data_IF_513843096085
#
_entry.id   IF_513843096085
#
_cell.length_a   1.000
_cell.length_b   1.000
_cell.length_c   1.000
_cell.angle_alpha   90.00
_cell.angle_beta   90.00
_cell.angle_gamma   90.00
#
_symmetry.space_group_name_H-M   'P 1'
#
loop_
_entity.id
_entity.type
_entity.pdbx_description
1 polymer ?
#
# COMPACT_ATOMS: atom_id res chain seq x y z
N UNK A 1 -8.03 19.73 -9.23
CA UNK A 1 -8.70 18.37 -8.25
C UNK A 1 -8.40 17.54 -9.66
N UNK A 2 -8.94 17.36 -10.82
CA UNK A 2 -8.44 17.01 -12.01
C UNK A 2 -7.14 16.85 -12.23
N UNK A 3 -6.23 17.43 -11.84
CA UNK A 3 -4.65 17.62 -12.16
C UNK A 3 -4.14 16.48 -10.87
N UNK A 4 -4.75 16.59 -9.42
CA UNK A 4 -4.46 15.77 -8.13
C UNK A 4 -4.66 14.74 -8.45
N UNK A 5 -5.95 14.32 -8.95
CA UNK A 5 -6.22 12.31 -9.40
C UNK A 5 -5.05 12.26 -9.59
N UNK A 6 -4.66 12.28 -10.65
CA UNK A 6 -3.72 11.87 -11.79
C UNK A 6 -2.28 11.54 -10.69
N UNK A 7 -2.23 12.62 -9.79
CA UNK A 7 -0.80 11.87 -9.21
C UNK A 7 -1.19 11.17 -7.72
N UNK A 8 -2.33 10.79 -7.53
CA UNK A 8 -2.88 9.38 -7.06
C UNK A 8 -1.78 7.66 -7.29
N UNK A 9 -1.82 7.94 -8.42
CA UNK A 9 -1.35 6.84 -9.01
C UNK A 9 0.60 7.13 -9.00
N UNK A 10 1.06 7.83 -8.65
CA UNK A 10 2.22 8.17 -8.86
C UNK A 10 2.92 8.17 -7.17
N UNK A 11 2.80 7.00 -6.30
CA UNK A 11 2.98 6.61 -4.81
C UNK A 11 4.63 7.55 -4.69
N UNK A 12 5.19 8.05 -5.25
CA UNK A 12 6.64 8.76 -4.87
C UNK A 12 6.50 9.62 -3.54
N UNK A 13 6.70 9.95 -3.00
CA UNK A 13 7.02 11.20 -1.93
C UNK A 13 6.79 12.35 -2.66
N UNK A 14 7.59 12.90 -3.59
CA UNK A 14 7.42 14.33 -4.01
C UNK A 14 5.91 14.72 -4.57
N UNK A 15 5.87 13.45 -5.29
CA UNK A 15 4.57 13.60 -6.21
C UNK A 15 3.73 13.79 -4.74
N UNK A 16 3.20 12.55 -4.37
CA UNK A 16 1.80 12.90 -3.12
C UNK A 16 2.26 14.44 -2.54
N UNK A 17 3.25 14.94 -2.27
CA UNK A 17 3.63 16.26 -1.65
C UNK A 17 3.12 17.11 -1.66
N UNK A 18 3.64 17.50 -3.69
CA UNK A 18 3.27 18.09 -4.65
C UNK A 18 1.82 18.08 -5.09
N UNK A 19 0.92 17.01 -4.71
CA UNK A 19 -0.02 17.19 -5.02
C UNK A 19 -1.00 17.56 -3.57
N UNK A 20 -0.59 17.31 -2.60
CA UNK A 20 -1.34 17.71 -1.28
C UNK A 20 -0.78 19.07 -1.44
N UNK A 21 -0.08 19.71 -1.60
CA UNK A 21 0.26 21.24 -1.95
C UNK A 21 -0.42 22.37 -2.68
N UNK A 22 -0.89 21.42 -3.92
CA UNK A 22 -2.00 22.41 -4.87
C UNK A 22 -3.15 22.03 -4.80
N UNK A 23 -3.95 20.77 -3.61
CA UNK A 23 -5.12 20.82 -3.46
C UNK A 23 -5.13 21.69 -2.25
N UNK A 24 -4.24 22.03 -1.20
CA UNK A 24 -4.15 23.10 -0.07
C UNK A 24 -4.79 24.23 -0.64
N UNK A 25 -3.95 25.00 -1.84
CA UNK A 25 -4.34 25.66 -2.68
C UNK A 25 -5.77 25.71 -3.31
N UNK A 26 -6.41 24.62 -3.19
CA UNK A 26 -7.73 24.59 -4.03
C UNK A 26 -8.63 25.02 -2.88
N UNK A 27 -8.22 24.56 -1.69
CA UNK A 27 -8.70 24.47 -0.24
C UNK A 27 -8.60 26.18 -0.03
N UNK A 28 -7.61 26.96 0.25
CA UNK A 28 -7.98 28.04 0.96
C UNK A 28 -8.51 28.86 -0.56
N UNK A 29 -8.44 28.70 -1.48
CA UNK A 29 -9.62 29.28 -2.47
C UNK A 29 -11.41 29.32 -2.33
N UNK A 30 -11.43 27.98 -2.06
CA UNK A 30 -13.21 27.40 -2.23
C UNK A 30 -12.47 26.33 -0.69
N UNK A 31 -13.13 27.12 0.70
CA UNK A 31 -13.27 26.56 1.90
C UNK A 31 -14.26 25.60 1.94
N UNK A 32 -15.32 25.52 0.89
CA UNK A 32 -16.23 24.34 1.14
C UNK A 32 -16.38 23.36 0.01
N UNK A 33 -15.12 23.62 -0.99
CA UNK A 33 -15.20 22.45 -1.68
C UNK A 33 -14.86 21.11 -1.37
N UNK A 34 -15.82 20.13 -1.49
CA UNK A 34 -15.53 19.19 -0.32
C UNK A 34 -14.94 17.94 -1.36
N UNK A 35 -14.56 18.04 -2.39
CA UNK A 35 -13.98 17.08 -3.59
C UNK A 35 -12.23 17.35 -3.16
N UNK A 36 -11.96 18.38 -3.21
CA UNK A 36 -10.73 18.77 -2.67
C UNK A 36 -10.26 18.52 -1.68
N UNK A 37 -11.20 18.64 -0.36
CA UNK A 37 -10.44 18.16 1.12
C UNK A 37 -10.89 16.92 0.54
N UNK A 38 -11.41 16.00 0.12
CA UNK A 38 -11.51 14.30 0.19
C UNK A 38 -10.27 14.47 -0.68
N UNK A 39 -9.71 14.99 -1.77
CA UNK A 39 -8.41 14.97 -2.34
C UNK A 39 -7.37 14.90 -1.43
N UNK A 40 -7.41 16.03 0.10
CA UNK A 40 -6.50 16.11 1.16
C UNK A 40 -6.11 15.02 2.17
N UNK A 41 -7.12 15.29 2.40
CA UNK A 41 -7.46 13.61 3.23
C UNK A 41 -7.05 12.69 2.72
N UNK A 42 -7.63 11.86 1.30
CA UNK A 42 -6.87 10.95 1.00
C UNK A 42 -5.26 10.73 0.53
N UNK A 43 -4.64 11.92 -0.02
CA UNK A 43 -3.00 12.11 -0.16
C UNK A 43 -2.21 11.89 0.90
N UNK A 44 -2.99 12.76 2.39
CA UNK A 44 -2.36 12.21 3.30
C UNK A 44 -1.96 11.49 3.95
N UNK A 45 -3.05 10.42 4.31
CA UNK A 45 -3.67 9.11 4.44
C UNK A 45 -2.34 8.17 3.20
N UNK A 46 -2.11 8.33 2.54
CA UNK A 46 -1.13 8.04 1.90
C UNK A 46 0.13 8.03 2.06
N UNK A 47 0.82 9.61 2.08
CA UNK A 47 2.18 10.09 2.97
C UNK A 47 1.91 9.02 3.98
N UNK A 48 1.29 9.13 5.41
CA UNK A 48 0.82 8.63 6.34
C UNK A 48 1.28 6.98 6.16
N UNK A 49 0.33 6.25 4.97
CA UNK A 49 0.58 4.80 5.20
C UNK A 49 2.06 4.29 4.26
N UNK A 50 2.63 5.07 3.58
CA UNK A 50 3.84 4.64 2.53
C UNK A 50 5.45 5.48 3.43
N UNK A 51 5.25 7.00 3.69
CA UNK A 51 5.93 7.56 4.70
C UNK A 51 6.10 7.77 5.79
N UNK A 52 5.93 7.06 6.92
CA UNK A 52 5.58 6.81 8.37
C UNK A 52 6.42 7.91 8.81
N UNK A 53 7.44 8.62 8.65
CA UNK A 53 7.93 9.88 9.09
C UNK A 53 7.42 11.52 8.88
N UNK A 54 6.28 11.70 8.13
CA UNK A 54 5.87 12.52 8.20
C UNK A 54 4.73 12.98 9.30
N UNK A 55 5.17 13.94 10.17
CA UNK A 55 4.70 14.44 11.35
C UNK A 55 3.27 15.13 10.71
N UNK A 56 2.01 15.28 11.06
CA UNK A 56 0.86 15.56 10.97
C UNK A 56 0.33 15.39 9.93
N UNK A 57 0.53 14.17 9.13
CA UNK A 57 0.06 13.82 8.20
C UNK A 57 -1.02 13.21 8.26
N UNK A 58 -1.29 12.51 9.75
CA UNK A 58 -2.64 11.93 10.11
C UNK A 58 -3.25 12.85 10.41
N UNK A 59 -3.05 13.81 11.47
CA UNK A 59 -3.82 14.71 11.67
C UNK A 59 -4.65 15.47 11.04
N UNK A 60 -4.10 15.88 9.46
CA UNK A 60 -4.19 16.82 8.69
C UNK A 60 -5.40 15.89 7.89
N UNK A 61 -5.16 14.58 7.72
CA UNK A 61 -5.96 14.11 6.64
C UNK A 61 -7.28 13.62 7.58
N UNK A 62 -7.39 13.44 9.46
CA UNK A 62 -8.81 13.37 9.98
C UNK A 62 -9.28 14.86 10.06
N UNK A 63 -9.07 16.36 9.90
CA UNK A 63 -9.62 16.74 9.80
C UNK A 63 -10.11 16.75 8.35
N UNK A 64 -9.43 17.02 7.33
CA UNK A 64 -10.19 17.21 6.13
C UNK A 64 -11.06 15.84 5.30
N UNK A 65 -11.17 14.45 5.64
CA UNK A 65 -12.20 13.16 5.90
C UNK A 65 -13.34 13.77 6.86
N UNK A 66 -13.21 14.76 7.84
CA UNK A 66 -13.90 15.02 8.80
C UNK A 66 -15.26 16.24 7.86
N UNK A 67 -14.65 17.56 7.73
CA UNK A 67 -14.88 18.91 7.38
C UNK A 67 -15.39 17.59 5.41
N UNK A 68 -15.11 16.86 4.91
CA UNK A 68 -15.53 16.76 3.66
C UNK A 68 -17.00 15.72 3.64
N UNK A 69 -16.68 14.79 4.98
CA UNK A 69 -18.04 14.35 5.06
C UNK A 69 -19.31 15.25 5.72
N UNK A 70 -18.69 16.65 6.48
CA UNK A 70 -19.81 17.64 7.05
C UNK A 70 -20.69 18.17 5.74
N UNK A 71 -19.74 18.19 4.46
CA UNK A 71 -20.39 19.04 3.49
C UNK A 71 -20.75 18.70 2.75
N UNK A 72 -20.63 16.90 2.42
CA UNK A 72 -21.10 15.90 1.72
C UNK A 72 -21.06 15.15 2.67
N UNK A 73 -22.62 14.68 3.11
CA UNK A 73 -22.56 13.48 3.94
C UNK A 73 -23.15 12.14 3.38
N UNK A 74 -23.68 12.50 1.91
CA UNK A 74 -23.78 11.31 1.20
C UNK A 74 -22.65 10.98 -0.18
N UNK A 75 -21.37 11.95 0.32
CA UNK A 75 -20.72 11.00 -0.94
C UNK A 75 -19.77 10.22 -0.27
N UNK A 76 -19.65 9.03 -1.60
CA UNK A 76 -18.78 7.79 -1.59
C UNK A 76 -17.72 8.22 -1.15
N UNK A 77 -16.70 9.16 -2.16
CA UNK A 77 -15.39 9.75 -2.12
C UNK A 77 -14.93 10.32 -0.80
N UNK A 78 -16.32 10.51 0.19
CA UNK A 78 -15.81 11.21 1.54
C UNK A 78 -16.09 10.15 2.65
N UNK A 79 -16.81 9.01 2.54
CA UNK A 79 -16.48 8.18 3.48
C UNK A 79 -15.80 7.28 2.85
N UNK A 80 -15.32 6.98 2.12
CA UNK A 80 -14.29 5.93 1.25
C UNK A 80 -12.80 6.90 1.94
N UNK A 81 -12.89 7.93 2.48
CA UNK A 81 -11.07 8.92 2.09
C UNK A 81 -11.57 8.51 3.82
N UNK A 82 -13.01 9.20 4.73
CA UNK A 82 -12.85 8.62 6.14
C UNK A 82 -12.45 7.39 6.72
N UNK A 83 -12.82 6.03 5.56
CA UNK A 83 -12.60 5.00 6.43
C UNK A 83 -11.35 4.52 6.42
N UNK A 84 -10.08 5.69 5.55
CA UNK A 84 -9.13 5.20 5.22
C UNK A 84 -7.94 5.69 6.37
N UNK A 85 -8.77 6.81 6.91
CA UNK A 85 -8.27 7.25 8.06
C UNK A 85 -8.31 6.76 8.94
N UNK A 86 -9.50 6.51 9.71
CA UNK A 86 -9.83 5.00 10.65
C UNK A 86 -8.94 4.50 10.77
N UNK A 87 -8.86 3.76 9.42
CA UNK A 87 -7.70 3.05 9.69
C UNK A 87 -6.47 2.94 9.89
N UNK A 88 -5.77 3.84 9.49
CA UNK A 88 -4.58 3.98 9.34
C UNK A 88 -4.80 4.93 11.45
N UNK A 89 -5.58 5.04 12.36
CA UNK A 89 -5.80 5.37 13.24
C UNK A 89 -5.91 4.35 14.20
N UNK A 90 -6.37 3.11 13.42
CA UNK A 90 -6.06 1.82 14.31
C UNK A 90 -7.82 1.71 14.81
N UNK A 91 -8.73 1.65 14.27
CA UNK A 91 -10.50 2.03 14.56
C UNK A 91 -10.75 1.42 13.46
N UNK A 92 -10.59 -0.01 13.48
CA UNK A 92 -10.98 -1.04 12.53
C UNK A 92 -12.26 -0.74 12.23
N UNK A 93 -13.48 -1.40 13.33
CA UNK A 93 -14.96 -1.02 13.07
C UNK A 93 -15.47 -0.25 12.60
N UNK A 94 -15.14 0.97 12.86
CA UNK A 94 -15.70 2.93 12.38
C UNK A 94 -15.09 2.68 10.43
N UNK A 95 -13.98 2.59 10.89
CA UNK A 95 -13.23 1.74 9.19
C UNK A 95 -14.32 1.40 8.11
N UNK A 96 -14.52 -0.36 8.76
CA UNK A 96 -15.56 -0.72 8.16
C UNK A 96 -17.07 -0.28 7.54
N UNK A 97 -17.45 0.22 8.55
CA UNK A 97 -18.71 1.13 8.43
C UNK A 97 -18.27 2.14 7.67
N UNK A 98 -17.35 3.27 8.01
CA UNK A 98 -17.65 3.88 6.42
C UNK A 98 -17.07 3.05 5.33
N UNK A 99 -16.58 2.58 4.82
CA UNK A 99 -16.20 1.66 3.36
C UNK A 99 -17.58 1.00 2.97
N UNK A 100 -18.63 0.45 4.02
CA UNK A 100 -19.65 0.06 3.98
C UNK A 100 -20.46 1.24 3.15
N UNK A 101 -20.28 2.03 4.08
CA UNK A 101 -21.15 3.20 3.71
C UNK A 101 -20.49 3.60 2.28
N UNK A 102 -19.74 3.84 1.74
CA UNK A 102 -19.34 4.39 0.62
C UNK A 102 -19.38 3.05 -0.14
N UNK A 103 -19.39 2.24 -0.23
CA UNK A 103 -20.03 0.89 -1.35
C UNK A 103 -21.60 1.10 -1.37
N UNK A 104 -22.16 1.31 -0.20
CA UNK A 104 -23.81 1.51 -0.63
C UNK A 104 -23.64 2.92 -1.54
N UNK A 105 -23.23 3.89 -1.33
CA UNK A 105 -23.41 5.19 -2.12
C UNK A 105 -22.96 4.53 -3.69
N UNK A 106 -21.88 4.45 -3.79
CA UNK A 106 -21.20 3.92 -5.52
C UNK A 106 -21.08 2.24 -4.90
N UNK A 107 -21.71 1.40 -5.81
CA UNK A 107 -21.36 0.42 -6.02
C UNK A 107 -19.83 0.06 -6.99
N UNK A 108 -19.03 0.76 -7.45
CA UNK A 108 -18.02 0.97 -7.99
C UNK A 108 -17.31 1.42 -7.39
N UNK A 109 -17.33 1.64 -5.82
CA UNK A 109 -16.20 2.81 -5.04
C UNK A 109 -15.21 1.55 -4.94
N UNK A 110 -14.06 1.86 -5.44
CA UNK A 110 -12.27 0.77 -5.25
C UNK A 110 -11.92 1.12 -4.02
N UNK A 111 -11.76 2.15 -3.71
CA UNK A 111 -11.05 2.01 -2.55
C UNK A 111 -11.19 1.84 -1.57
N UNK A 112 -12.84 1.85 -0.99
CA UNK A 112 -13.16 0.83 -0.15
C UNK A 112 -13.38 -0.20 -0.31
N UNK A 113 -13.68 -1.06 -1.36
CA UNK A 113 -12.90 -2.53 -1.71
C UNK A 113 -11.96 -3.21 -1.39
N UNK A 114 -10.89 -2.08 -2.21
CA UNK A 114 -9.57 -2.38 -2.00
C UNK A 114 -8.74 -2.43 -0.35
N UNK A 115 -8.96 -1.14 0.06
CA UNK A 115 -8.89 -1.18 1.79
C UNK A 115 -9.39 -2.13 2.40
N UNK A 116 -10.99 -2.62 2.28
CA UNK A 116 -11.47 -3.40 3.13
C UNK A 116 -10.50 -4.72 3.11
N UNK A 117 -10.64 -5.14 2.01
CA UNK A 117 -9.92 -6.49 1.51
C UNK A 117 -8.20 -6.41 2.00
N UNK A 118 -7.41 -5.45 2.39
CA UNK A 118 -6.25 -4.89 3.26
C UNK A 118 -6.72 -5.59 4.30
N UNK A 119 -7.62 -4.80 5.25
CA UNK A 119 -7.89 -5.37 6.33
C UNK A 119 -8.37 -7.28 6.58
N UNK A 120 -9.35 -7.06 5.86
CA UNK A 120 -9.51 -8.87 5.69
C UNK A 120 -8.46 -9.64 5.53
N UNK A 121 -6.90 -9.00 5.04
CA UNK A 121 -5.82 -9.88 4.42
C UNK A 121 -5.07 -10.27 5.80
N UNK A 122 -5.14 -8.65 6.87
CA UNK A 122 -4.29 -8.41 8.16
C UNK A 122 -5.30 -9.64 9.11
N UNK A 123 -6.33 -9.30 8.48
CA UNK A 123 -7.40 -10.25 9.79
C UNK A 123 -6.77 -11.76 9.75
N UNK A 124 -6.37 -12.05 8.37
CA UNK A 124 -6.52 -13.94 8.20
C UNK A 124 -7.76 -14.48 7.00
N UNK A 125 -8.60 -13.10 6.95
CA UNK A 125 -9.51 -13.59 6.43
C UNK A 125 -9.61 -13.43 4.92
N UNK A 126 -8.84 -14.48 4.39
CA UNK A 126 -7.57 -14.62 3.04
C UNK A 126 -9.23 -14.67 1.55
N UNK A 127 -10.09 -15.46 1.91
CA UNK A 127 -11.25 -15.93 1.12
C UNK A 127 -11.71 -14.20 0.67
N UNK A 128 -12.27 -13.77 1.92
CA UNK A 128 -13.04 -12.60 2.07
C UNK A 128 -11.77 -11.35 1.13
N UNK A 129 -10.87 -11.36 1.49
CA UNK A 129 -9.68 -10.42 0.68
C UNK A 129 -9.51 -10.94 -0.59
N UNK A 130 -9.35 -11.87 -0.50
CA UNK A 130 -9.08 -12.03 -2.25
C UNK A 130 -10.79 -12.05 -3.12
N UNK A 131 -11.77 -12.10 -2.35
CA UNK A 131 -12.97 -11.84 -2.98
C UNK A 131 -13.05 -9.82 -3.16
N UNK A 132 -12.58 -9.66 -2.26
CA UNK A 132 -12.84 -7.86 -2.72
C UNK A 132 -11.85 -7.38 -3.30
N UNK A 133 -10.91 -8.01 -3.68
CA UNK A 133 -9.85 -7.57 -4.51
C UNK A 133 -9.84 -7.84 -5.90
N UNK A 134 -10.86 -8.75 -5.76
CA UNK A 134 -11.17 -9.40 -7.00
C UNK A 134 -12.65 -7.86 -7.61
N UNK A 135 -13.39 -7.71 -6.85
CA UNK A 135 -14.49 -6.17 -6.87
C UNK A 135 -13.46 -5.39 -7.42
N UNK A 136 -12.66 -4.60 -6.35
CA UNK A 136 -11.77 -3.83 -6.88
C UNK A 136 -11.70 -3.36 -8.02
N UNK A 137 -10.67 -4.78 -8.70
CA UNK A 137 -10.17 -4.87 -9.95
C UNK A 137 -11.05 -5.02 -11.02
N UNK A 138 -12.33 -5.43 -10.63
CA UNK A 138 -13.60 -4.90 -11.85
C UNK A 138 -14.06 -3.59 -12.18
N UNK A 139 -13.81 -2.90 -10.74
CA UNK A 139 -14.44 -1.84 -10.48
C UNK A 139 -13.46 -0.83 -11.12
N UNK A 140 -12.56 -0.74 -11.46
CA UNK A 140 -10.88 -0.25 -12.01
C UNK A 140 -9.89 -1.07 -12.24
N UNK A 141 -8.69 -1.06 -13.31
CA UNK A 141 -8.11 -1.71 -13.26
C UNK A 141 -6.71 -1.49 -12.52
N UNK A 142 -6.00 -1.79 -11.33
CA UNK A 142 -5.39 -1.87 -10.58
C UNK A 142 -4.13 -2.72 -10.51
N UNK A 143 -2.91 -2.70 -10.41
CA UNK A 143 -1.86 -3.74 -10.04
C UNK A 143 -1.73 -4.02 -8.12
N UNK A 144 -2.06 -2.89 -7.64
CA UNK A 144 -2.15 -2.88 -6.27
C UNK A 144 -3.21 -4.40 -6.26
N UNK A 145 -4.23 -4.29 -6.51
CA UNK A 145 -5.81 -5.03 -6.45
C UNK A 145 -5.27 -6.16 -7.04
N UNK A 146 -4.93 -6.28 -7.99
CA UNK A 146 -4.35 -7.95 -8.76
C UNK A 146 -3.20 -8.62 -7.86
N UNK A 147 -2.18 -7.92 -7.27
CA UNK A 147 -1.46 -8.39 -6.53
C UNK A 147 -1.61 -8.92 -5.12
N UNK A 148 -2.57 -8.30 -4.35
CA UNK A 148 -2.91 -8.25 -3.18
C UNK A 148 -3.98 -9.32 -3.37
N UNK A 149 -4.73 -9.82 -4.54
CA UNK A 149 -5.52 -10.78 -4.69
C UNK A 149 -4.57 -12.31 -4.92
N UNK A 150 -3.28 -11.89 -5.86
CA UNK A 150 -2.90 -13.54 -5.82
C UNK A 150 -2.12 -13.91 -4.44
N UNK A 151 -1.86 -12.72 -3.28
CA UNK A 151 -1.20 -13.04 -1.98
C UNK A 151 -2.26 -13.62 -1.53
N UNK A 152 -3.69 -13.28 -1.38
CA UNK A 152 -4.48 -13.96 -0.75
C UNK A 152 -4.97 -15.25 -1.02
N UNK A 153 -5.03 -15.77 -2.23
CA UNK A 153 -4.93 -16.68 -2.79
C UNK A 153 -3.89 -17.76 -2.83
N UNK A 154 -2.81 -17.04 -2.46
CA UNK A 154 -1.31 -18.24 -2.02
C UNK A 154 -1.59 -18.50 -0.41
N UNK A 155 -2.20 -18.10 0.07
CA UNK A 155 -2.19 -17.69 1.87
C UNK A 155 -3.44 -18.87 1.82
N UNK A 156 -4.39 -19.06 1.18
CA UNK A 156 -5.52 -20.48 0.91
C UNK A 156 -4.57 -21.62 0.82
N UNK A 157 -3.58 -21.52 0.57
CA UNK A 157 -2.73 -22.70 -0.24
C UNK A 157 -3.18 -23.63 -1.59
N UNK A 158 -3.85 -22.60 -2.32
CA UNK A 158 -4.09 -22.69 -3.55
C UNK A 158 -3.19 -22.28 -4.59
N UNK A 159 -1.79 -22.92 -4.74
CA UNK A 159 -0.83 -22.72 -5.03
C UNK A 159 -0.91 -22.66 -6.94
N UNK A 160 -1.71 -23.14 -7.34
CA UNK A 160 -2.10 -22.88 -9.00
C UNK A 160 -2.87 -21.56 -9.17
N UNK A 161 -4.01 -21.64 -8.29
CA UNK A 161 -4.67 -20.33 -8.42
C UNK A 161 -3.95 -19.34 -8.15
N UNK A 162 -3.05 -19.07 -7.18
CA UNK A 162 -2.26 -18.34 -6.96
C UNK A 162 -1.32 -17.82 -8.22
N UNK A 163 -0.84 -19.11 -8.64
CA UNK A 163 0.40 -18.62 -9.44
C UNK A 163 -0.81 -17.87 -11.26
N UNK A 164 -1.75 -17.96 -11.42
CA UNK A 164 -2.80 -17.36 -12.48
C UNK A 164 -2.77 -16.25 -12.13
N UNK A 165 -3.29 -15.48 -10.68
CA UNK A 165 -3.44 -14.81 -10.48
C UNK A 165 -2.17 -13.71 -10.47
N UNK A 166 -1.03 -14.16 -10.17
CA UNK A 166 0.67 -14.12 -9.98
C UNK A 166 0.43 -13.72 -11.53
N UNK A 167 0.10 -14.36 -12.90
CA UNK A 167 0.56 -13.83 -13.91
C UNK A 167 -0.15 -12.77 -14.49
N UNK A 168 -1.64 -12.76 -14.08
CA UNK A 168 -2.88 -11.16 -13.75
C UNK A 168 -2.49 -10.56 -13.48
N UNK A 169 -1.80 -10.34 -12.31
CA UNK A 169 -0.99 -9.32 -11.51
C UNK A 169 0.36 -8.63 -12.37
N UNK A 170 1.02 -9.40 -12.64
CA UNK A 170 2.15 -9.11 -13.56
C UNK A 170 1.83 -8.37 -14.71
N UNK A 171 0.46 -8.73 -15.77
CA UNK A 171 0.34 -8.18 -16.70
C UNK A 171 0.02 -6.92 -16.35
N UNK A 172 -0.83 -6.67 -15.70
CA UNK A 172 -1.19 -4.84 -15.29
C UNK A 172 -0.41 -4.19 -14.51
N UNK A 173 0.36 -4.87 -13.86
CA UNK A 173 2.36 -3.93 -13.64
C UNK A 173 2.82 -3.73 -14.34
N UNK A 174 3.05 -4.54 -15.97
CA UNK A 174 3.45 -4.36 -16.83
C UNK A 174 2.42 -3.33 -17.89
N UNK A 175 1.49 -3.09 -17.83
CA UNK A 175 0.61 -2.08 -18.42
C UNK A 175 0.86 -1.17 -17.78
N UNK A 176 0.54 -0.58 -16.38
CA UNK A 176 0.64 0.55 -15.59
C UNK A 176 2.35 0.78 -15.99
N UNK A 177 3.59 0.31 -15.90
CA UNK A 177 4.60 0.55 -15.85
C UNK A 177 4.75 1.21 -17.42
N UNK A 178 4.31 0.60 -18.42
CA UNK A 178 4.50 1.44 -19.75
C UNK A 178 3.93 2.98 -19.83
N UNK A 179 2.79 3.55 -18.93
CA UNK A 179 2.37 4.66 -18.82
C UNK A 179 3.25 5.40 -17.58
N UNK A 180 3.93 4.72 -16.48
CA UNK A 180 4.41 5.10 -15.32
C UNK A 180 5.81 4.64 -15.25
N UNK A 181 6.71 4.56 -15.31
CA UNK A 181 7.68 4.07 -15.52
C UNK A 181 9.07 4.04 -14.28
N UNK A 182 8.39 5.32 -13.41
CA UNK A 182 9.27 5.61 -12.02
C UNK A 182 8.21 5.02 -11.23
N UNK A 183 7.15 4.25 -11.27
CA UNK A 183 6.77 3.63 -9.90
C UNK A 183 7.34 2.65 -9.20
N UNK A 184 7.82 2.82 -7.92
CA UNK A 184 8.93 1.81 -7.38
C UNK A 184 7.99 0.57 -6.89
N UNK A 185 6.36 0.89 -6.74
CA UNK A 185 6.00 -0.08 -6.15
C UNK A 185 5.26 -0.93 -7.00
N UNK A 186 4.96 -0.41 -8.45
CA UNK A 186 4.65 -1.34 -9.45
C UNK A 186 5.72 -2.24 -9.62
N UNK A 187 6.77 -1.75 -10.03
CA UNK A 187 8.57 -2.43 -9.93
C UNK A 187 8.86 -3.34 -8.98
N UNK A 188 7.88 -3.01 -7.50
CA UNK A 188 8.56 -4.42 -6.56
C UNK A 188 7.06 -5.20 -6.77
N UNK A 189 6.13 -5.26 -7.05
CA UNK A 189 4.84 -5.93 -7.46
C UNK A 189 5.23 -6.74 -8.47
N UNK A 190 5.69 -6.47 -9.27
CA UNK A 190 6.32 -7.43 -10.56
C UNK A 190 7.21 -8.01 -10.40
N UNK A 191 8.37 -7.69 -9.61
CA UNK A 191 9.29 -8.29 -9.37
C UNK A 191 9.15 -9.68 -8.15
N UNK A 192 8.36 -9.09 -7.28
CA UNK A 192 7.71 -10.12 -6.64
C UNK A 192 7.05 -11.29 -7.35
N UNK A 193 5.74 -10.85 -8.03
CA UNK A 193 5.20 -11.85 -9.05
C UNK A 193 5.82 -12.57 -10.03
N UNK A 194 6.97 -12.23 -10.24
CA UNK A 194 8.30 -12.82 -11.47
C UNK A 194 8.56 -14.39 -10.19
N UNK A 195 9.11 -13.69 -9.22
CA UNK A 195 9.48 -14.79 -8.17
C UNK A 195 8.42 -15.82 -8.06
N UNK A 196 7.62 -15.48 -7.38
CA UNK A 196 6.25 -16.58 -7.45
C UNK A 196 5.71 -17.55 -8.79
N UNK A 197 5.98 -16.87 -9.72
CA UNK A 197 6.46 -17.29 -10.99
C UNK A 197 7.54 -18.54 -11.61
N UNK A 198 8.71 -18.16 -10.60
CA UNK A 198 9.61 -18.98 -10.96
C UNK A 198 10.88 -18.61 -11.98
N UNK A 199 10.66 -17.26 -11.86
CA UNK A 199 11.56 -16.32 -12.68
C UNK A 199 12.21 -15.32 -12.12
N UNK A 200 13.16 -16.11 -11.66
CA UNK A 200 14.03 -15.32 -10.54
C UNK A 200 14.56 -14.54 -10.77
N UNK A 201 15.56 -14.80 -11.49
CA UNK A 201 16.52 -13.86 -12.55
C UNK A 201 15.99 -12.24 -12.96
N UNK A 202 14.78 -12.55 -13.42
CA UNK A 202 13.96 -11.52 -13.79
C UNK A 202 13.42 -10.72 -12.72
N UNK A 203 12.84 -11.56 -11.34
CA UNK A 203 12.49 -10.52 -10.66
C UNK A 203 13.34 -10.17 -10.04
N UNK A 204 14.67 -10.98 -9.85
CA UNK A 204 15.99 -9.48 -9.13
C UNK A 204 16.18 -8.54 -9.63
N UNK A 205 16.29 -8.61 -11.21
CA UNK A 205 16.31 -7.27 -12.23
C UNK A 205 15.28 -6.12 -11.67
N UNK A 206 14.22 -6.75 -11.82
CA UNK A 206 13.13 -5.68 -11.34
C UNK A 206 13.34 -5.15 -9.71
N UNK A 207 13.83 -6.10 -8.84
CA UNK A 207 13.91 -5.79 -7.52
C UNK A 207 14.89 -4.44 -7.59
N UNK A 208 16.39 -4.94 -8.28
CA UNK A 208 16.70 -3.62 -8.25
C UNK A 208 16.45 -2.61 -8.94
N UNK A 209 15.77 -2.20 -10.04
CA UNK A 209 15.43 -1.50 -10.04
C UNK A 209 14.31 -0.53 -9.82
N UNK A 210 13.66 -1.57 -9.07
CA UNK A 210 12.54 -0.79 -7.89
C UNK A 210 13.64 0.27 -6.94
N UNK A 211 14.58 -0.25 -6.43
CA UNK A 211 15.41 0.52 -5.75
C UNK A 211 16.31 1.70 -6.56
N UNK A 212 16.85 1.59 -7.59
CA UNK A 212 16.91 2.60 -8.43
C UNK A 212 15.98 3.32 -8.38
N UNK A 213 14.93 3.14 -8.48
CA UNK A 213 13.67 4.22 -8.96
C UNK A 213 13.44 4.89 -7.56
N UNK A 214 13.12 4.20 -6.46
CA UNK A 214 12.83 5.23 -5.47
C UNK A 214 13.52 4.39 -4.18
N UNK A 215 15.58 4.72 -3.57
CA UNK A 215 15.97 4.01 -2.87
C UNK A 215 15.90 4.84 -1.53
N UNK A 216 14.99 5.50 -1.14
CA UNK A 216 14.72 6.29 -0.05
C UNK A 216 12.80 5.44 0.23
N UNK A 217 12.54 4.82 -0.53
CA UNK A 217 11.20 3.99 -0.12
C UNK A 217 11.31 2.82 0.50
N UNK A 218 11.31 3.17 1.99
CA UNK A 218 10.99 2.38 3.16
C UNK A 218 10.44 0.99 3.17
N UNK A 219 9.58 0.76 2.58
CA UNK A 219 8.37 -0.22 2.19
C UNK A 219 8.81 -1.13 0.70
N UNK A 220 9.09 -0.58 -0.05
CA UNK A 220 10.07 -0.77 -1.64
C UNK A 220 11.20 -1.87 -0.98
N UNK A 221 12.44 -1.06 0.02
CA UNK A 221 13.67 -1.72 0.64
C UNK A 221 12.99 -2.57 1.32
N UNK A 222 11.86 -2.78 2.17
CA UNK A 222 11.41 -4.22 2.75
C UNK A 222 10.87 -5.17 1.88
N UNK A 223 10.03 -4.95 1.09
CA UNK A 223 10.15 -6.00 -0.11
C UNK A 223 11.08 -6.96 -0.37
N UNK A 224 11.57 -5.82 -1.49
CA UNK A 224 13.46 -6.33 -1.79
C UNK A 224 13.55 -7.12 -0.71
N UNK A 225 13.87 -6.74 0.34
CA UNK A 225 14.70 -7.76 1.49
C UNK A 225 14.02 -9.07 1.66
N UNK A 226 12.70 -9.20 1.65
CA UNK A 226 12.11 -10.28 1.72
C UNK A 226 12.10 -11.02 0.51
N UNK A 227 12.53 -10.63 -1.00
CA UNK A 227 12.87 -11.34 -2.06
C UNK A 227 13.94 -12.03 -1.95
N UNK A 228 15.01 -10.82 -1.54
CA UNK A 228 16.60 -11.94 -1.48
C UNK A 228 16.13 -12.82 -0.18
N UNK A 229 15.45 -13.12 0.63
CA UNK A 229 15.44 -13.98 1.97
C UNK A 229 14.76 -14.80 1.15
N UNK A 230 14.05 -15.10 0.23
CA UNK A 230 13.41 -16.12 -0.47
C UNK A 230 14.29 -16.56 -1.51
N UNK A 231 14.92 -15.88 -2.26
CA UNK A 231 16.25 -16.31 -2.88
C UNK A 231 17.74 -16.90 -1.95
N UNK A 232 17.03 -16.76 -0.52
CA UNK A 232 18.56 -17.34 0.09
C UNK A 232 19.77 -16.36 0.37
N UNK A 233 19.81 -15.04 -0.64
CA UNK A 233 20.50 -14.38 -0.50
C UNK A 233 20.66 -13.20 1.05
N UNK A 234 20.83 -14.23 1.73
CA UNK A 234 21.06 -14.09 3.41
C UNK A 234 21.50 -12.19 3.77
N UNK A 235 22.86 -11.99 2.96
CA UNK A 235 23.46 -10.80 3.56
C UNK A 235 23.12 -9.70 2.78
N UNK A 236 21.92 -10.06 1.97
CA UNK A 236 21.72 -8.75 0.88
C UNK A 236 20.22 -8.51 1.10
N UNK A 237 19.86 -9.46 1.54
CA UNK A 237 18.53 -9.27 2.21
C UNK A 237 18.66 -8.69 3.55
N UNK A 238 19.47 -9.12 4.47
CA UNK A 238 19.39 -7.94 5.54
C UNK A 238 20.11 -6.89 5.68
N UNK A 239 21.07 -6.38 4.54
CA UNK A 239 21.16 -5.09 3.64
C UNK A 239 19.92 -4.44 3.77
N UNK A 240 19.05 -4.82 3.44
CA UNK A 240 17.86 -4.06 2.46
C UNK A 240 17.23 -3.83 3.87
N UNK A 241 17.00 -4.90 4.85
CA UNK A 241 15.93 -4.86 5.82
C UNK A 241 16.53 -3.67 7.12
N UNK A 242 18.31 -3.53 7.10
CA UNK A 242 18.69 -2.22 7.80
C UNK A 242 18.22 -1.35 7.13
N UNK A 243 18.54 -1.27 5.97
CA UNK A 243 17.98 0.33 5.11
C UNK A 243 16.53 0.67 4.90
N UNK A 244 15.86 -0.86 5.09
CA UNK A 244 14.25 -0.55 5.53
C UNK A 244 13.90 -0.08 6.83
N UNK A 245 14.80 -0.34 7.79
CA UNK A 245 14.52 0.23 8.90
C UNK A 245 14.91 1.73 9.79
N UNK A 246 15.66 1.80 9.12
CA UNK A 246 16.59 2.91 9.22
C UNK A 246 15.71 4.21 8.19
N UNK A 247 15.04 3.75 7.06
CA UNK A 247 14.37 4.75 6.32
C UNK A 247 12.54 4.89 7.25
N UNK A 248 12.45 4.44 8.06
CA UNK A 248 11.47 4.05 8.91
C UNK A 248 9.97 2.69 9.14
N UNK A 249 10.76 1.93 8.40
CA UNK A 249 10.27 0.94 8.19
C UNK A 249 9.78 0.45 9.71
N UNK A 250 9.08 0.47 10.62
CA UNK A 250 9.02 0.02 12.09
C UNK A 250 8.13 -0.59 12.49
N UNK A 251 7.49 -1.39 11.84
CA UNK A 251 6.25 -2.73 12.28
C UNK A 251 7.07 -3.97 12.45
N UNK A 252 7.79 -3.90 13.66
CA UNK A 252 8.59 -5.21 14.06
C UNK A 252 7.58 -5.98 14.36
N UNK A 253 6.84 -6.44 14.73
CA UNK A 253 5.78 -7.34 14.86
C UNK A 253 5.19 -8.22 13.08
N UNK A 254 5.39 -7.40 12.86
CA UNK A 254 4.87 -7.85 11.22
C UNK A 254 6.14 -8.91 10.61
N UNK A 255 7.86 -7.90 10.94
CA UNK A 255 9.08 -7.97 10.67
C UNK A 255 9.29 -9.80 10.79
N UNK A 256 8.91 -10.17 12.33
CA UNK A 256 9.21 -11.29 12.80
C UNK A 256 8.02 -12.36 12.62
N UNK A 257 7.27 -11.90 11.82
CA UNK A 257 5.73 -13.18 11.78
C UNK A 257 6.07 -13.38 9.78
N UNK A 258 6.87 -12.15 9.01
CA UNK A 258 6.91 -12.84 8.13
C UNK A 258 7.64 -13.79 7.50
N UNK A 259 6.24 -14.19 6.61
CA UNK A 259 7.10 -16.07 6.34
C UNK A 259 7.88 -15.73 5.21
N UNK A 260 7.88 -14.65 4.53
CA UNK A 260 9.22 -14.62 3.42
C UNK A 260 10.66 -14.88 4.01
N UNK A 261 10.91 -13.98 5.76
CA UNK A 261 12.12 -13.66 5.91
C UNK A 261 12.23 -14.80 6.85
N UNK A 262 11.65 -15.86 6.92
CA UNK A 262 11.49 -17.11 7.72
C UNK A 262 13.22 -18.07 7.07
N UNK A 263 13.85 -17.27 6.45
CA UNK A 263 15.00 -18.10 6.28
C UNK A 263 16.45 -17.19 7.03
N UNK A 264 15.83 -16.10 7.64
CA UNK A 264 16.81 -15.32 8.48
C UNK A 264 16.46 -15.23 9.40
N UNK A 265 15.86 -15.61 10.52
CA UNK A 265 15.21 -16.08 12.09
C UNK A 265 16.57 -16.54 12.82
N UNK A 266 17.50 -17.25 11.99
CA UNK A 266 18.29 -17.58 13.07
C UNK A 266 19.86 -16.83 12.52
N UNK A 267 19.50 -15.63 11.86
CA UNK A 267 21.09 -15.26 11.63
C UNK A 267 20.83 -13.91 13.48
N UNK A 268 21.99 -14.06 13.17
CA UNK A 268 22.03 -13.29 14.75
C UNK A 268 22.21 -11.31 14.27
N UNK A 269 22.67 -10.98 12.83
CA UNK A 269 22.51 -9.67 12.55
C UNK A 269 20.93 -9.15 12.18
N UNK A 270 20.05 -10.37 11.87
CA UNK A 270 18.73 -10.22 11.84
C UNK A 270 17.87 -10.09 13.21
N UNK A 271 18.27 -11.13 14.32
CA UNK A 271 17.67 -11.05 15.96
C UNK A 271 17.89 -9.84 15.84
N UNK A 272 19.48 -8.97 16.37
CA UNK A 272 19.64 -8.07 16.66
C UNK A 272 18.82 -6.77 16.15
N UNK A 273 18.30 -6.73 14.68
CA UNK A 273 17.73 -5.87 13.80
C UNK A 273 16.05 -5.53 14.62
N UNK A 274 15.89 -7.06 14.72
CA UNK A 274 14.17 -7.39 15.00
C UNK A 274 14.42 -6.83 16.11
N UNK A 275 15.27 -7.04 16.90
CA UNK A 275 15.67 -6.58 18.87
C UNK A 275 15.20 -4.98 18.91
N UNK A 276 16.38 -4.39 18.34
CA UNK A 276 16.85 -3.20 18.46
C UNK A 276 15.66 -2.33 17.95
N UNK A 277 14.26 -2.59 17.08
CA UNK A 277 13.79 -1.99 16.51
C UNK A 277 11.98 -2.19 17.43
N UNK A 278 12.33 -1.19 18.03
CA UNK A 278 11.11 -1.34 19.32
C UNK A 278 11.67 -0.23 20.86
N UNK A 279 11.83 1.14 20.30
CA UNK A 279 11.43 1.88 21.05
C UNK A 279 10.76 3.21 21.40
N UNK A 280 10.61 3.14 20.22
CA UNK A 280 9.68 4.02 19.62
C UNK A 280 8.30 3.64 19.37
N UNK A 281 7.32 3.96 20.62
CA UNK A 281 5.62 4.29 20.74
C UNK A 281 4.91 3.42 20.07
N UNK A 282 3.89 2.88 21.15
CA UNK A 282 2.81 2.35 21.26
C UNK A 282 2.01 4.08 20.62
#
# INVERSE_FOLDING_TARGET
VLRGRQFFHRTRKASLEFALEMIRKAIEVDPEYAEARVGAAYTAALLRMYYSTLEGALEEADVESRRALELEPDSSDAHAARGFVLFLQGEMEAAEESFSRAMQLDPLQFESRYLLGRIRFQQGRHLEAANLFDEAGSAREDYQAAFFGAQAREALGSAEDAKAHYRAALEVAERHMDLNPDDPRAATMRAVSLCRLGRLEEGKEWAERALEIDPADAGVRYNVACLFALEQETERAIDCLEEAIAAGFGNRAWIRQDPDLASLKDNPRFEELVSGVGGAGC
#
